data_IF_978213623965
#
_entry.id   IF_978213623965
#
_cell.length_a   1.000
_cell.length_b   1.000
_cell.length_c   1.000
_cell.angle_alpha   90.00
_cell.angle_beta   90.00
_cell.angle_gamma   90.00
#
_symmetry.space_group_name_H-M   'P 1'
#
loop_
_entity.id
_entity.type
_entity.pdbx_description
1 polymer ?
2 water ?
#
# COMPACT_ATOMS: atom_id res chain seq x y z
N UNK A 1 -7.03 22.27 16.19
CA UNK A 1 -7.64 21.48 17.30
C UNK A 1 -6.62 21.19 18.39
N UNK A 2 -7.10 21.01 19.62
CA UNK A 2 -6.23 20.73 20.75
C UNK A 2 -5.92 19.25 20.73
N UNK A 3 -6.95 18.45 20.48
CA UNK A 3 -6.78 17.01 20.37
C UNK A 3 -6.82 16.76 18.88
N UNK A 4 -5.67 16.44 18.29
CA UNK A 4 -5.61 16.21 16.85
C UNK A 4 -6.31 14.93 16.44
N UNK A 5 -6.86 14.94 15.23
CA UNK A 5 -7.53 13.79 14.63
C UNK A 5 -6.59 13.37 13.49
N UNK A 6 -5.99 12.20 13.66
CA UNK A 6 -5.02 11.70 12.69
C UNK A 6 -5.43 10.43 11.95
N UNK A 7 -5.18 10.43 10.64
CA UNK A 7 -5.47 9.28 9.81
C UNK A 7 -4.13 8.75 9.31
N UNK A 8 -3.89 7.45 9.48
CA UNK A 8 -2.62 6.88 9.08
C UNK A 8 -2.65 5.68 8.14
N UNK A 9 -1.98 5.83 6.99
CA UNK A 9 -1.85 4.72 6.05
C UNK A 9 -0.44 4.21 6.37
N UNK A 10 -0.37 3.20 7.22
CA UNK A 10 0.90 2.61 7.64
C UNK A 10 1.27 1.48 6.68
N UNK A 11 1.66 1.84 5.46
CA UNK A 11 1.99 0.84 4.46
C UNK A 11 3.32 0.13 4.62
N UNK A 12 3.46 -1.00 3.93
CA UNK A 12 4.69 -1.79 3.99
C UNK A 12 5.80 -1.03 3.30
N UNK A 13 5.43 -0.17 2.36
CA UNK A 13 6.41 0.62 1.62
C UNK A 13 6.42 2.09 2.02
N UNK A 14 5.24 2.70 2.07
CA UNK A 14 5.14 4.12 2.43
C UNK A 14 4.12 4.39 3.51
N UNK A 15 4.38 5.41 4.33
CA UNK A 15 3.47 5.79 5.40
C UNK A 15 2.97 7.20 5.13
N UNK A 16 1.65 7.35 5.08
CA UNK A 16 1.02 8.64 4.85
C UNK A 16 0.19 8.98 6.07
N UNK A 17 0.27 10.23 6.50
CA UNK A 17 -0.49 10.66 7.66
C UNK A 17 -1.32 11.88 7.29
N UNK A 18 -2.60 11.80 7.59
CA UNK A 18 -3.53 12.87 7.32
C UNK A 18 -3.94 13.50 8.65
N UNK A 19 -3.92 14.82 8.71
CA UNK A 19 -4.30 15.54 9.92
C UNK A 19 -5.54 16.34 9.56
N UNK A 20 -6.65 16.08 10.24
CA UNK A 20 -7.87 16.82 9.93
C UNK A 20 -7.60 18.31 10.11
N UNK A 21 -8.04 19.09 9.13
CA UNK A 21 -7.84 20.54 9.19
C UNK A 21 -6.53 20.99 8.55
N UNK A 22 -5.72 20.04 8.08
CA UNK A 22 -4.46 20.40 7.46
C UNK A 22 -4.12 19.58 6.22
N UNK A 23 -4.56 18.32 6.21
CA UNK A 23 -4.28 17.46 5.07
C UNK A 23 -3.15 16.49 5.32
N UNK A 24 -2.48 16.07 4.26
CA UNK A 24 -1.36 15.13 4.37
C UNK A 24 -0.16 15.88 4.96
N UNK A 25 0.30 15.45 6.13
CA UNK A 25 1.42 16.11 6.79
C UNK A 25 2.64 15.21 6.87
N UNK A 26 2.47 13.94 6.48
CA UNK A 26 3.56 12.98 6.50
C UNK A 26 3.43 12.06 5.30
N UNK A 27 4.51 11.93 4.55
CA UNK A 27 4.56 11.06 3.39
C UNK A 27 6.00 10.57 3.30
N UNK A 28 6.27 9.43 3.94
CA UNK A 28 7.61 8.88 3.98
C UNK A 28 7.64 7.35 3.89
N UNK A 29 8.76 6.79 3.38
CA UNK A 29 8.88 5.35 3.26
C UNK A 29 8.77 4.73 4.65
N UNK A 30 8.18 3.54 4.75
CA UNK A 30 8.01 2.88 6.03
C UNK A 30 9.29 2.12 6.39
N UNK A 31 10.37 2.88 6.56
CA UNK A 31 11.67 2.28 6.87
C UNK A 31 12.33 2.97 8.06
N UNK A 32 12.97 2.16 8.90
CA UNK A 32 13.70 2.66 10.05
C UNK A 32 15.09 2.06 10.05
N UNK A 33 16.10 2.90 10.25
CA UNK A 33 17.47 2.44 10.29
C UNK A 33 17.97 2.51 11.72
N UNK A 34 18.58 1.43 12.18
CA UNK A 34 19.07 1.40 13.55
C UNK A 34 20.52 0.92 13.58
N UNK A 35 21.18 1.17 14.71
CA UNK A 35 22.53 0.71 14.91
C UNK A 35 22.29 -0.76 15.29
N UNK A 36 22.80 -1.67 14.46
CA UNK A 36 22.60 -3.10 14.68
C UNK A 36 23.06 -3.67 16.01
N UNK A 37 23.94 -2.95 16.69
CA UNK A 37 24.46 -3.42 17.97
C UNK A 37 23.79 -2.79 19.19
N UNK A 38 23.66 -1.46 19.21
CA UNK A 38 23.07 -0.78 20.35
C UNK A 38 21.55 -0.63 20.27
N UNK A 39 21.01 -0.59 19.06
CA UNK A 39 19.57 -0.42 18.90
C UNK A 39 19.20 1.04 18.76
N UNK A 40 20.18 1.92 18.74
CA UNK A 40 19.92 3.35 18.62
C UNK A 40 19.20 3.64 17.31
N UNK A 41 18.17 4.48 17.36
CA UNK A 41 17.44 4.83 16.15
C UNK A 41 18.26 5.85 15.36
N UNK A 42 18.68 5.47 14.16
CA UNK A 42 19.50 6.36 13.35
C UNK A 42 18.67 7.24 12.42
N UNK A 43 17.74 6.64 11.69
CA UNK A 43 16.91 7.39 10.76
C UNK A 43 15.55 6.74 10.57
N UNK A 44 14.58 7.54 10.17
CA UNK A 44 13.24 7.05 9.91
C UNK A 44 12.72 7.73 8.66
N UNK A 45 12.17 6.96 7.73
CA UNK A 45 11.65 7.55 6.52
C UNK A 45 12.54 7.42 5.30
N UNK A 46 12.57 8.48 4.48
CA UNK A 46 13.35 8.48 3.26
C UNK A 46 14.85 8.22 3.43
N UNK A 47 15.47 8.85 4.43
CA UNK A 47 16.90 8.63 4.63
C UNK A 47 17.18 7.18 5.01
N UNK A 48 16.20 6.52 5.60
CA UNK A 48 16.36 5.12 6.00
C UNK A 48 16.20 4.23 4.77
N UNK A 49 15.22 4.55 3.92
CA UNK A 49 14.99 3.77 2.71
C UNK A 49 16.20 3.82 1.78
N UNK A 50 16.83 5.00 1.70
CA UNK A 50 17.99 5.18 0.86
C UNK A 50 19.16 4.30 1.28
N UNK A 51 19.03 3.68 2.45
CA UNK A 51 20.07 2.80 2.97
C UNK A 51 19.86 1.35 2.59
N UNK A 52 18.64 1.02 2.15
CA UNK A 52 18.31 -0.35 1.80
C UNK A 52 19.23 -0.91 0.71
N UNK A 53 19.87 -2.04 1.03
CA UNK A 53 20.79 -2.68 0.10
C UNK A 53 22.15 -1.98 0.04
N UNK A 54 22.39 -1.05 0.97
CA UNK A 54 23.63 -0.30 0.99
C UNK A 54 24.22 -0.11 2.39
N UNK A 55 23.75 -0.87 3.36
CA UNK A 55 24.21 -0.73 4.74
C UNK A 55 25.41 -1.57 5.13
N UNK A 56 26.23 -1.04 6.05
CA UNK A 56 27.41 -1.73 6.57
C UNK A 56 26.81 -2.70 7.60
N UNK A 57 27.63 -3.57 8.16
CA UNK A 57 27.12 -4.52 9.14
C UNK A 57 26.66 -3.84 10.44
N UNK A 58 27.08 -2.60 10.65
CA UNK A 58 26.71 -1.88 11.86
C UNK A 58 25.34 -1.18 11.79
N UNK A 59 24.72 -1.21 10.61
CA UNK A 59 23.42 -0.59 10.43
C UNK A 59 22.42 -1.56 9.82
N UNK A 60 21.19 -1.49 10.29
CA UNK A 60 20.14 -2.36 9.79
C UNK A 60 18.95 -1.51 9.37
N UNK A 61 18.63 -1.52 8.08
CA UNK A 61 17.51 -0.75 7.54
C UNK A 61 16.31 -1.70 7.59
N UNK A 62 15.31 -1.36 8.39
CA UNK A 62 14.15 -2.21 8.57
C UNK A 62 12.80 -1.68 8.06
N UNK A 63 12.04 -2.59 7.45
CA UNK A 63 10.70 -2.28 6.95
C UNK A 63 9.83 -3.14 7.87
N UNK A 64 9.43 -2.59 9.03
CA UNK A 64 8.63 -3.28 10.03
C UNK A 64 7.25 -3.79 9.60
N UNK A 65 6.72 -3.22 8.53
CA UNK A 65 5.42 -3.63 8.03
C UNK A 65 5.56 -4.51 6.79
N UNK A 66 4.84 -5.62 6.77
CA UNK A 66 4.87 -6.54 5.65
C UNK A 66 3.49 -7.19 5.48
N UNK A 67 3.07 -7.39 4.24
CA UNK A 67 1.77 -7.99 3.97
C UNK A 67 0.64 -7.19 4.61
N UNK A 68 0.83 -5.86 4.68
CA UNK A 68 -0.17 -4.99 5.24
C UNK A 68 -0.33 -5.01 6.75
N UNK A 69 0.51 -5.77 7.44
CA UNK A 69 0.42 -5.85 8.89
C UNK A 69 1.78 -5.68 9.57
N UNK A 70 1.80 -5.72 10.90
CA UNK A 70 3.05 -5.56 11.64
C UNK A 70 3.90 -6.82 11.61
N UNK A 71 5.10 -6.69 11.06
CA UNK A 71 6.02 -7.81 10.98
C UNK A 71 6.97 -7.79 12.18
N UNK A 72 7.39 -6.60 12.58
CA UNK A 72 8.30 -6.43 13.72
C UNK A 72 7.72 -5.37 14.66
N UNK A 73 7.04 -5.83 15.71
CA UNK A 73 6.37 -4.94 16.65
C UNK A 73 7.17 -3.81 17.28
N UNK A 74 8.26 -4.14 17.97
CA UNK A 74 9.05 -3.10 18.61
C UNK A 74 9.49 -2.03 17.64
N UNK A 75 9.85 -2.44 16.43
CA UNK A 75 10.30 -1.50 15.42
C UNK A 75 9.14 -0.75 14.80
N UNK A 76 8.00 -1.43 14.63
CA UNK A 76 6.82 -0.80 14.07
C UNK A 76 6.35 0.31 15.01
N UNK A 77 6.40 0.02 16.31
CA UNK A 77 6.00 0.99 17.33
C UNK A 77 6.82 2.27 17.28
N UNK A 78 8.14 2.12 17.25
CA UNK A 78 9.03 3.28 17.19
C UNK A 78 8.76 4.09 15.94
N UNK A 79 8.57 3.42 14.81
CA UNK A 79 8.28 4.10 13.56
C UNK A 79 6.95 4.83 13.64
N UNK A 80 5.93 4.13 14.12
CA UNK A 80 4.61 4.71 14.26
C UNK A 80 4.64 5.94 15.16
N UNK A 81 5.32 5.81 16.30
CA UNK A 81 5.41 6.93 17.25
C UNK A 81 6.09 8.12 16.60
N UNK A 82 7.15 7.85 15.83
CA UNK A 82 7.89 8.91 15.15
C UNK A 82 6.97 9.66 14.19
N UNK A 83 6.26 8.92 13.36
CA UNK A 83 5.36 9.53 12.39
C UNK A 83 4.21 10.29 13.04
N UNK A 84 3.64 9.75 14.12
CA UNK A 84 2.55 10.46 14.79
C UNK A 84 3.06 11.76 15.40
N UNK A 85 4.19 11.67 16.10
CA UNK A 85 4.79 12.85 16.72
C UNK A 85 5.06 13.90 15.65
N UNK A 86 5.58 13.46 14.52
CA UNK A 86 5.88 14.37 13.42
C UNK A 86 4.60 14.99 12.87
N UNK A 87 3.53 14.20 12.86
CA UNK A 87 2.24 14.69 12.37
C UNK A 87 1.65 15.75 13.31
N UNK A 88 1.89 15.58 14.61
CA UNK A 88 1.39 16.52 15.62
C UNK A 88 2.25 17.77 15.69
N UNK A 89 3.43 17.72 15.07
CA UNK A 89 4.32 18.87 15.11
C UNK A 89 4.81 19.08 16.52
N UNK A 90 5.15 17.99 17.19
CA UNK A 90 5.62 18.06 18.57
C UNK A 90 4.51 17.62 19.49
N UNK A 91 4.86 17.00 20.61
CA UNK A 91 3.84 16.53 21.55
C UNK A 91 2.93 17.64 22.05
N UNK A 92 1.65 17.31 22.18
CA UNK A 92 0.64 18.24 22.66
C UNK A 92 0.23 17.81 24.06
N UNK A 93 -0.50 18.67 24.76
CA UNK A 93 -0.96 18.33 26.10
C UNK A 93 -2.04 17.26 26.03
N UNK A 94 -2.68 17.17 24.86
CA UNK A 94 -3.74 16.20 24.65
C UNK A 94 -3.38 15.19 23.57
N UNK A 95 -3.40 13.91 23.93
CA UNK A 95 -3.09 12.84 22.98
C UNK A 95 -4.15 12.83 21.87
N UNK A 96 -3.73 12.63 20.63
CA UNK A 96 -4.62 12.60 19.46
C UNK A 96 -5.43 11.32 19.27
N UNK A 97 -6.50 11.44 18.48
CA UNK A 97 -7.32 10.28 18.13
C UNK A 97 -6.67 9.82 16.84
N UNK A 98 -6.48 8.52 16.69
CA UNK A 98 -5.83 7.99 15.50
C UNK A 98 -6.54 6.83 14.84
N UNK A 99 -6.63 6.89 13.51
CA UNK A 99 -7.25 5.84 12.72
C UNK A 99 -6.18 5.26 11.80
N UNK A 100 -6.00 3.95 11.86
CA UNK A 100 -5.00 3.28 11.06
C UNK A 100 -5.64 2.32 10.05
N UNK A 101 -5.16 2.33 8.82
CA UNK A 101 -5.70 1.44 7.81
C UNK A 101 -5.17 0.03 7.97
N UNK A 102 -6.00 -0.96 7.65
CA UNK A 102 -5.58 -2.36 7.75
C UNK A 102 -6.17 -3.16 6.59
N UNK A 103 -5.54 -4.29 6.26
CA UNK A 103 -6.07 -5.11 5.17
C UNK A 103 -7.30 -5.82 5.71
N UNK A 104 -8.27 -6.10 4.85
CA UNK A 104 -9.48 -6.76 5.30
C UNK A 104 -9.17 -8.16 5.85
N UNK A 105 -8.20 -8.82 5.24
CA UNK A 105 -7.83 -10.15 5.66
C UNK A 105 -6.97 -10.23 6.91
N UNK A 106 -6.95 -9.14 7.67
CA UNK A 106 -6.15 -9.09 8.89
C UNK A 106 -6.83 -9.92 9.98
N UNK A 107 -6.03 -10.65 10.77
CA UNK A 107 -6.55 -11.49 11.84
C UNK A 107 -6.76 -10.68 13.11
N UNK A 108 -7.52 -11.23 14.06
CA UNK A 108 -7.77 -10.56 15.31
C UNK A 108 -6.49 -10.27 16.08
N UNK A 109 -5.53 -11.19 15.98
CA UNK A 109 -4.26 -11.02 16.67
C UNK A 109 -3.50 -9.86 16.03
N UNK A 110 -3.50 -9.80 14.70
CA UNK A 110 -2.83 -8.71 13.99
C UNK A 110 -3.54 -7.39 14.27
N UNK A 111 -4.86 -7.44 14.45
CA UNK A 111 -5.64 -6.26 14.74
C UNK A 111 -5.27 -5.69 16.10
N UNK A 112 -5.18 -6.56 17.09
CA UNK A 112 -4.84 -6.15 18.45
C UNK A 112 -3.43 -5.58 18.51
N UNK A 113 -2.51 -6.17 17.76
CA UNK A 113 -1.13 -5.69 17.75
C UNK A 113 -1.06 -4.24 17.29
N UNK A 114 -1.87 -3.89 16.30
CA UNK A 114 -1.88 -2.53 15.76
C UNK A 114 -2.58 -1.56 16.72
N UNK A 115 -3.64 -2.01 17.37
CA UNK A 115 -4.36 -1.17 18.32
C UNK A 115 -3.42 -0.85 19.48
N UNK A 116 -2.71 -1.86 19.96
CA UNK A 116 -1.78 -1.67 21.06
C UNK A 116 -0.65 -0.73 20.66
N UNK A 117 -0.12 -0.93 19.44
CA UNK A 117 0.95 -0.09 18.95
C UNK A 117 0.48 1.36 18.92
N UNK A 118 -0.77 1.56 18.50
CA UNK A 118 -1.32 2.89 18.44
C UNK A 118 -1.36 3.55 19.81
N UNK A 119 -1.82 2.82 20.81
CA UNK A 119 -1.91 3.36 22.16
C UNK A 119 -0.51 3.63 22.72
N UNK A 120 0.41 2.69 22.54
CA UNK A 120 1.78 2.89 23.03
C UNK A 120 2.47 4.02 22.28
N UNK A 121 2.05 4.25 21.03
CA UNK A 121 2.65 5.30 20.22
C UNK A 121 2.17 6.71 20.60
N UNK A 122 1.25 6.79 21.55
CA UNK A 122 0.78 8.11 21.98
C UNK A 122 -0.65 8.53 21.69
N UNK A 123 -1.44 7.66 21.06
CA UNK A 123 -2.83 8.01 20.76
C UNK A 123 -3.69 7.87 22.01
N UNK A 124 -4.69 8.75 22.15
CA UNK A 124 -5.59 8.66 23.29
C UNK A 124 -6.62 7.61 22.93
N UNK A 125 -6.93 7.51 21.65
CA UNK A 125 -7.87 6.52 21.15
C UNK A 125 -7.46 6.10 19.74
N UNK A 126 -7.52 4.81 19.48
CA UNK A 126 -7.15 4.26 18.18
C UNK A 126 -8.30 3.48 17.56
N UNK A 127 -8.45 3.61 16.24
CA UNK A 127 -9.49 2.90 15.50
C UNK A 127 -8.83 2.26 14.29
N UNK A 128 -9.38 1.12 13.84
CA UNK A 128 -8.86 0.45 12.67
C UNK A 128 -9.88 0.57 11.56
N UNK A 129 -9.44 0.84 10.35
CA UNK A 129 -10.35 0.95 9.21
C UNK A 129 -9.79 0.13 8.05
N UNK A 130 -10.67 -0.59 7.37
CA UNK A 130 -10.26 -1.40 6.23
C UNK A 130 -9.78 -0.45 5.15
N UNK A 131 -8.63 -0.76 4.57
CA UNK A 131 -8.04 0.10 3.54
C UNK A 131 -8.93 0.49 2.37
N UNK A 132 -9.61 -0.48 1.73
CA UNK A 132 -10.47 -0.11 0.59
C UNK A 132 -11.57 0.88 1.02
N UNK A 133 -12.07 0.72 2.23
CA UNK A 133 -13.10 1.62 2.76
C UNK A 133 -12.48 3.02 2.94
N UNK A 134 -11.31 3.06 3.56
CA UNK A 134 -10.62 4.34 3.76
C UNK A 134 -10.33 4.95 2.40
N UNK A 135 -9.88 4.12 1.47
CA UNK A 135 -9.57 4.57 0.12
C UNK A 135 -10.80 5.20 -0.54
N UNK A 136 -11.95 4.57 -0.38
CA UNK A 136 -13.19 5.07 -0.96
C UNK A 136 -13.61 6.40 -0.33
N UNK A 137 -13.50 6.48 0.99
CA UNK A 137 -13.85 7.71 1.69
C UNK A 137 -12.90 8.82 1.28
N UNK A 138 -11.60 8.51 1.25
CA UNK A 138 -10.61 9.49 0.88
C UNK A 138 -10.77 9.96 -0.56
N UNK A 139 -11.52 9.21 -1.35
CA UNK A 139 -11.77 9.55 -2.74
C UNK A 139 -13.16 10.15 -2.92
N UNK A 140 -13.79 10.48 -1.80
CA UNK A 140 -15.12 11.06 -1.80
C UNK A 140 -16.18 10.21 -2.47
N UNK A 141 -16.00 8.90 -2.47
CA UNK A 141 -17.02 8.02 -3.03
C UNK A 141 -18.03 7.97 -1.89
N UNK A 142 -19.30 8.15 -2.20
CA UNK A 142 -20.32 8.15 -1.15
C UNK A 142 -20.60 6.75 -0.62
N UNK A 143 -19.64 6.25 0.18
CA UNK A 143 -19.72 4.92 0.76
C UNK A 143 -20.94 4.62 1.62
N UNK A 144 -21.56 5.65 2.18
CA UNK A 144 -22.72 5.43 3.04
C UNK A 144 -24.01 5.17 2.26
N UNK A 145 -24.00 5.43 0.96
CA UNK A 145 -25.17 5.19 0.12
C UNK A 145 -25.29 3.71 -0.26
N UNK A 146 -26.52 3.24 -0.49
CA UNK A 146 -26.77 1.85 -0.87
C UNK A 146 -26.52 1.68 -2.36
N UNK A 147 -25.30 2.01 -2.78
CA UNK A 147 -24.93 1.93 -4.18
C UNK A 147 -23.59 1.19 -4.28
N UNK A 148 -23.55 0.16 -5.11
CA UNK A 148 -22.33 -0.62 -5.26
C UNK A 148 -21.10 0.19 -5.64
N UNK A 149 -20.06 0.09 -4.81
CA UNK A 149 -18.80 0.78 -5.04
C UNK A 149 -17.66 -0.23 -4.97
N UNK A 150 -17.20 -0.73 -6.11
CA UNK A 150 -16.10 -1.67 -6.07
C UNK A 150 -14.77 -0.93 -6.15
N UNK A 151 -13.90 -1.26 -5.21
CA UNK A 151 -12.58 -0.65 -5.11
C UNK A 151 -11.51 -1.73 -5.17
N UNK A 152 -10.52 -1.53 -6.04
CA UNK A 152 -9.41 -2.47 -6.11
C UNK A 152 -8.25 -1.61 -5.61
N UNK A 153 -7.78 -1.93 -4.41
CA UNK A 153 -6.70 -1.20 -3.77
C UNK A 153 -5.46 -2.07 -3.70
N UNK A 154 -4.42 -1.64 -4.40
CA UNK A 154 -3.17 -2.37 -4.46
C UNK A 154 -2.11 -1.53 -3.78
N UNK A 155 -1.61 -2.00 -2.64
CA UNK A 155 -0.58 -1.27 -1.94
C UNK A 155 0.75 -1.98 -2.15
N UNK A 156 1.61 -1.91 -1.15
CA UNK A 156 2.89 -2.58 -1.25
C UNK A 156 2.78 -3.97 -0.68
N UNK A 157 1.93 -4.10 0.34
CA UNK A 157 1.77 -5.38 1.00
C UNK A 157 0.60 -6.25 0.54
N UNK A 158 -0.52 -5.64 0.21
CA UNK A 158 -1.67 -6.44 -0.20
C UNK A 158 -2.50 -5.82 -1.30
N UNK A 159 -3.23 -6.68 -1.99
CA UNK A 159 -4.16 -6.23 -3.02
C UNK A 159 -5.53 -6.47 -2.36
N UNK A 160 -6.32 -5.41 -2.23
CA UNK A 160 -7.64 -5.52 -1.61
C UNK A 160 -8.74 -5.22 -2.64
N UNK A 161 -9.73 -6.10 -2.71
CA UNK A 161 -10.84 -5.90 -3.64
C UNK A 161 -12.10 -5.94 -2.75
N UNK A 162 -12.88 -4.87 -2.79
CA UNK A 162 -14.09 -4.84 -1.98
C UNK A 162 -15.25 -4.13 -2.64
N UNK A 163 -16.44 -4.68 -2.40
CA UNK A 163 -17.65 -4.05 -2.92
C UNK A 163 -18.21 -3.37 -1.70
N UNK A 164 -18.33 -2.04 -1.78
CA UNK A 164 -18.82 -1.24 -0.66
C UNK A 164 -20.24 -0.74 -0.84
N UNK A 165 -20.99 -0.78 0.26
CA UNK A 165 -22.37 -0.33 0.27
C UNK A 165 -22.79 -0.01 1.71
N UNK A 166 -23.49 1.09 1.89
CA UNK A 166 -23.99 1.49 3.20
C UNK A 166 -22.89 1.54 4.28
N UNK A 167 -21.79 2.21 3.97
CA UNK A 167 -20.70 2.35 4.91
C UNK A 167 -20.01 1.08 5.36
N UNK A 168 -20.23 -0.02 4.63
CA UNK A 168 -19.60 -1.29 4.99
C UNK A 168 -19.14 -2.08 3.77
N UNK A 169 -18.33 -3.10 4.02
CA UNK A 169 -17.84 -3.94 2.94
C UNK A 169 -18.78 -5.14 2.85
N UNK A 170 -19.31 -5.37 1.65
CA UNK A 170 -20.24 -6.48 1.43
C UNK A 170 -19.52 -7.76 1.04
N UNK A 171 -18.69 -7.66 0.00
CA UNK A 171 -17.94 -8.81 -0.48
C UNK A 171 -16.50 -8.35 -0.67
N UNK A 172 -15.56 -9.27 -0.56
CA UNK A 172 -14.16 -8.89 -0.72
C UNK A 172 -13.22 -10.06 -0.89
N UNK A 173 -12.00 -9.72 -1.29
CA UNK A 173 -10.89 -10.66 -1.45
C UNK A 173 -9.67 -9.87 -1.01
N UNK A 174 -8.78 -10.52 -0.27
CA UNK A 174 -7.58 -9.86 0.20
C UNK A 174 -6.41 -10.82 0.04
N UNK A 175 -5.50 -10.49 -0.87
CA UNK A 175 -4.34 -11.34 -1.12
C UNK A 175 -3.05 -10.57 -0.80
N UNK A 176 -2.06 -11.30 -0.31
CA UNK A 176 -0.78 -10.72 0.05
C UNK A 176 0.17 -10.67 -1.13
N UNK A 177 -0.35 -10.27 -2.28
CA UNK A 177 0.43 -10.16 -3.50
C UNK A 177 0.19 -8.76 -4.05
N UNK A 178 1.22 -7.93 -4.01
CA UNK A 178 1.11 -6.55 -4.47
C UNK A 178 2.44 -5.95 -4.86
N UNK A 179 2.60 -4.66 -4.59
CA UNK A 179 3.81 -3.94 -4.91
C UNK A 179 5.11 -4.65 -4.58
N UNK A 180 5.23 -5.17 -3.37
CA UNK A 180 6.45 -5.87 -2.96
C UNK A 180 6.74 -7.11 -3.81
N UNK A 181 5.70 -7.86 -4.14
CA UNK A 181 5.85 -9.05 -4.95
C UNK A 181 6.21 -8.71 -6.40
N UNK A 182 5.88 -7.50 -6.82
CA UNK A 182 6.19 -7.05 -8.17
C UNK A 182 7.69 -6.76 -8.27
N UNK A 183 8.22 -6.09 -7.26
CA UNK A 183 9.65 -5.77 -7.21
C UNK A 183 10.40 -7.09 -7.22
N UNK A 184 9.96 -7.99 -6.37
CA UNK A 184 10.55 -9.32 -6.22
C UNK A 184 10.56 -10.08 -7.55
N UNK A 185 9.45 -9.98 -8.29
CA UNK A 185 9.36 -10.66 -9.58
C UNK A 185 10.38 -10.10 -10.56
N UNK A 186 10.59 -8.79 -10.52
CA UNK A 186 11.55 -8.18 -11.42
C UNK A 186 12.97 -8.65 -11.07
N UNK A 187 13.29 -8.66 -9.77
CA UNK A 187 14.59 -9.13 -9.32
C UNK A 187 14.80 -10.55 -9.84
N UNK A 188 13.79 -11.39 -9.67
CA UNK A 188 13.85 -12.78 -10.11
C UNK A 188 13.98 -12.96 -11.63
N UNK A 189 13.25 -12.16 -12.41
CA UNK A 189 13.33 -12.25 -13.87
C UNK A 189 14.77 -11.95 -14.32
N UNK A 190 15.35 -10.89 -13.78
CA UNK A 190 16.70 -10.49 -14.13
C UNK A 190 17.70 -11.59 -13.77
N UNK A 191 17.56 -12.17 -12.58
CA UNK A 191 18.47 -13.23 -12.17
C UNK A 191 18.35 -14.43 -13.10
N UNK A 192 17.13 -14.88 -13.35
CA UNK A 192 16.90 -16.04 -14.21
C UNK A 192 17.15 -15.82 -15.70
N UNK A 193 16.76 -14.66 -16.23
CA UNK A 193 16.95 -14.37 -17.64
C UNK A 193 18.37 -13.97 -18.02
N UNK A 194 19.01 -13.14 -17.20
CA UNK A 194 20.36 -12.69 -17.52
C UNK A 194 21.46 -13.12 -16.55
N UNK A 195 21.09 -13.86 -15.51
CA UNK A 195 22.08 -14.29 -14.52
C UNK A 195 22.77 -13.05 -13.95
N UNK A 196 21.97 -12.00 -13.72
CA UNK A 196 22.46 -10.76 -13.15
C UNK A 196 21.73 -10.48 -11.83
N UNK A 197 22.49 -10.15 -10.79
CA UNK A 197 21.89 -9.85 -9.50
C UNK A 197 21.68 -8.36 -9.34
N UNK A 198 20.44 -7.95 -9.09
CA UNK A 198 20.11 -6.54 -8.88
C UNK A 198 19.42 -6.40 -7.53
N UNK A 199 19.39 -5.19 -7.01
CA UNK A 199 18.77 -4.97 -5.72
C UNK A 199 17.28 -4.72 -5.78
N UNK A 200 16.65 -4.64 -4.61
CA UNK A 200 15.22 -4.42 -4.50
C UNK A 200 14.87 -3.01 -4.99
N UNK A 201 15.72 -2.04 -4.70
CA UNK A 201 15.46 -0.68 -5.10
C UNK A 201 15.59 -0.46 -6.60
N UNK A 202 16.51 -1.20 -7.23
CA UNK A 202 16.67 -1.10 -8.69
C UNK A 202 15.44 -1.71 -9.36
N UNK A 203 14.97 -2.82 -8.80
CA UNK A 203 13.78 -3.49 -9.34
C UNK A 203 12.57 -2.56 -9.25
N UNK A 204 12.45 -1.88 -8.11
CA UNK A 204 11.35 -0.94 -7.90
C UNK A 204 11.42 0.18 -8.92
N UNK A 205 12.63 0.68 -9.17
CA UNK A 205 12.80 1.75 -10.15
C UNK A 205 12.35 1.26 -11.52
N UNK A 206 12.70 0.03 -11.87
CA UNK A 206 12.31 -0.53 -13.16
C UNK A 206 10.78 -0.58 -13.24
N UNK A 207 10.16 -1.00 -12.15
CA UNK A 207 8.70 -1.10 -12.07
C UNK A 207 8.07 0.25 -12.38
N UNK A 208 8.60 1.28 -11.73
CA UNK A 208 8.11 2.64 -11.92
C UNK A 208 8.34 3.18 -13.32
N UNK A 209 9.55 2.99 -13.84
CA UNK A 209 9.89 3.51 -15.17
C UNK A 209 9.25 2.80 -16.36
N UNK A 210 9.25 1.48 -16.37
CA UNK A 210 8.68 0.76 -17.50
C UNK A 210 7.68 -0.33 -17.14
N UNK A 211 7.27 -0.38 -15.87
CA UNK A 211 6.31 -1.38 -15.46
C UNK A 211 5.01 -1.24 -16.24
N UNK A 212 4.50 -2.37 -16.74
CA UNK A 212 3.27 -2.37 -17.52
C UNK A 212 2.73 -3.80 -17.53
N UNK A 213 1.43 -3.93 -17.72
CA UNK A 213 0.78 -5.24 -17.73
C UNK A 213 -0.12 -5.44 -18.95
N UNK A 214 -0.13 -4.46 -19.86
CA UNK A 214 -0.96 -4.56 -21.06
C UNK A 214 -0.10 -4.47 -22.32
N UNK A 215 -0.16 -5.49 -23.21
CA UNK A 215 0.64 -5.47 -24.43
C UNK A 215 0.25 -4.38 -25.43
N UNK A 216 1.26 -3.63 -25.86
CA UNK A 216 1.10 -2.56 -26.82
C UNK A 216 2.50 -2.20 -27.28
N UNK A 217 2.60 -1.65 -28.49
CA UNK A 217 3.88 -1.27 -29.03
C UNK A 217 4.52 -0.23 -28.11
N UNK A 218 3.71 0.70 -27.61
CA UNK A 218 4.22 1.73 -26.70
C UNK A 218 4.89 1.13 -25.48
N UNK A 219 4.20 0.19 -24.83
CA UNK A 219 4.77 -0.44 -23.65
C UNK A 219 5.99 -1.27 -23.96
N UNK A 220 5.94 -1.99 -25.09
CA UNK A 220 7.07 -2.83 -25.49
C UNK A 220 8.32 -2.01 -25.77
N UNK A 221 8.12 -0.79 -26.24
CA UNK A 221 9.23 0.09 -26.59
C UNK A 221 9.86 0.81 -25.40
N UNK A 222 9.21 0.76 -24.24
CA UNK A 222 9.75 1.42 -23.06
C UNK A 222 11.04 0.70 -22.68
N UNK A 223 12.05 1.46 -22.27
CA UNK A 223 13.29 0.82 -21.88
C UNK A 223 14.02 1.62 -20.83
N UNK A 224 14.81 0.90 -20.04
CA UNK A 224 15.62 1.49 -19.00
C UNK A 224 16.77 0.52 -18.79
N UNK A 225 17.69 0.86 -17.88
CA UNK A 225 18.81 -0.02 -17.62
C UNK A 225 18.87 -0.35 -16.15
N UNK A 226 19.43 -1.51 -15.84
CA UNK A 226 19.60 -1.95 -14.47
C UNK A 226 21.08 -2.34 -14.34
N UNK A 227 21.65 -2.12 -13.16
CA UNK A 227 23.04 -2.46 -12.89
C UNK A 227 23.14 -3.40 -11.70
N UNK A 228 24.05 -4.34 -11.80
CA UNK A 228 24.24 -5.28 -10.70
C UNK A 228 25.46 -6.13 -10.94
N UNK A 229 25.40 -7.37 -10.50
CA UNK A 229 26.51 -8.27 -10.67
C UNK A 229 26.16 -9.37 -11.66
N UNK A 230 27.06 -9.61 -12.61
CA UNK A 230 26.90 -10.67 -13.59
C UNK A 230 27.33 -11.89 -12.78
N UNK A 231 26.39 -12.74 -12.41
CA UNK A 231 26.69 -13.92 -11.61
C UNK A 231 27.56 -14.96 -12.30
N UNK A 232 27.83 -14.76 -13.59
CA UNK A 232 28.66 -15.70 -14.33
C UNK A 232 30.13 -15.30 -14.25
N UNK A 233 30.38 -14.00 -14.22
CA UNK A 233 31.74 -13.48 -14.19
C UNK A 233 32.13 -12.78 -12.90
N UNK A 234 31.12 -12.39 -12.11
CA UNK A 234 31.40 -11.69 -10.87
C UNK A 234 31.67 -10.23 -11.13
N UNK A 235 31.59 -9.84 -12.39
CA UNK A 235 31.84 -8.45 -12.76
C UNK A 235 30.62 -7.56 -12.73
N UNK A 236 30.81 -6.28 -12.43
CA UNK A 236 29.65 -5.38 -12.40
C UNK A 236 29.11 -5.36 -13.83
N UNK A 237 27.81 -5.15 -13.97
CA UNK A 237 27.22 -5.14 -15.30
C UNK A 237 25.95 -4.31 -15.38
N UNK A 238 25.85 -3.57 -16.48
CA UNK A 238 24.71 -2.72 -16.77
C UNK A 238 24.03 -3.33 -17.99
N UNK A 239 22.71 -3.48 -17.95
CA UNK A 239 21.99 -4.04 -19.09
C UNK A 239 20.66 -3.33 -19.29
N UNK A 240 20.14 -3.43 -20.51
CA UNK A 240 18.89 -2.78 -20.85
C UNK A 240 17.72 -3.73 -20.78
N UNK A 241 16.60 -3.24 -20.26
CA UNK A 241 15.38 -4.01 -20.17
C UNK A 241 14.30 -3.23 -20.91
N UNK A 242 13.42 -3.95 -21.61
CA UNK A 242 12.34 -3.30 -22.34
C UNK A 242 11.01 -3.70 -21.71
N UNK A 243 9.98 -2.90 -21.97
CA UNK A 243 8.66 -3.16 -21.41
C UNK A 243 8.14 -4.58 -21.55
N UNK A 244 8.35 -5.20 -22.71
CA UNK A 244 7.88 -6.54 -22.95
C UNK A 244 8.35 -7.54 -21.90
N UNK A 245 9.62 -7.45 -21.54
CA UNK A 245 10.22 -8.32 -20.56
C UNK A 245 9.66 -8.11 -19.15
N UNK A 246 9.45 -6.85 -18.79
CA UNK A 246 8.92 -6.53 -17.47
C UNK A 246 7.47 -6.99 -17.37
N UNK A 247 6.72 -6.86 -18.46
CA UNK A 247 5.33 -7.31 -18.46
C UNK A 247 5.32 -8.81 -18.21
N UNK A 248 6.22 -9.52 -18.87
CA UNK A 248 6.30 -10.97 -18.70
C UNK A 248 6.73 -11.31 -17.27
N UNK A 249 7.68 -10.56 -16.74
CA UNK A 249 8.15 -10.80 -15.37
C UNK A 249 7.01 -10.63 -14.34
N UNK A 250 6.07 -9.74 -14.66
CA UNK A 250 4.95 -9.46 -13.77
C UNK A 250 3.72 -10.34 -14.01
N UNK A 251 3.79 -11.21 -15.01
CA UNK A 251 2.65 -12.07 -15.37
C UNK A 251 1.95 -12.78 -14.22
N UNK A 252 2.70 -13.52 -13.41
CA UNK A 252 2.12 -14.26 -12.28
C UNK A 252 1.39 -13.37 -11.27
N UNK A 253 1.99 -12.23 -10.93
CA UNK A 253 1.37 -11.31 -9.98
C UNK A 253 0.06 -10.76 -10.55
N UNK A 254 0.10 -10.36 -11.81
CA UNK A 254 -1.07 -9.82 -12.48
C UNK A 254 -2.20 -10.85 -12.54
N UNK A 255 -1.85 -12.07 -12.90
CA UNK A 255 -2.83 -13.15 -12.96
C UNK A 255 -3.56 -13.28 -11.62
N UNK A 256 -2.79 -13.21 -10.53
CA UNK A 256 -3.36 -13.31 -9.19
C UNK A 256 -4.26 -12.13 -8.86
N UNK A 257 -3.89 -10.95 -9.32
CA UNK A 257 -4.71 -9.77 -9.06
C UNK A 257 -6.00 -9.85 -9.86
N UNK A 258 -5.89 -10.19 -11.14
CA UNK A 258 -7.05 -10.31 -12.02
C UNK A 258 -8.02 -11.34 -11.44
N UNK A 259 -7.48 -12.44 -10.95
CA UNK A 259 -8.28 -13.50 -10.36
C UNK A 259 -9.04 -13.04 -9.11
N UNK A 260 -8.41 -12.20 -8.29
CA UNK A 260 -9.07 -11.73 -7.07
C UNK A 260 -10.24 -10.82 -7.41
N UNK A 261 -10.11 -10.05 -8.50
CA UNK A 261 -11.19 -9.17 -8.91
C UNK A 261 -12.33 -10.00 -9.49
N UNK A 262 -11.97 -10.94 -10.36
CA UNK A 262 -12.95 -11.81 -10.98
C UNK A 262 -13.71 -12.62 -9.93
N UNK A 263 -12.99 -13.16 -8.96
CA UNK A 263 -13.59 -13.94 -7.88
C UNK A 263 -14.55 -13.13 -7.01
N UNK A 264 -14.21 -11.87 -6.76
CA UNK A 264 -15.05 -11.02 -5.94
C UNK A 264 -16.37 -10.71 -6.66
N UNK A 265 -16.27 -10.34 -7.94
CA UNK A 265 -17.45 -10.03 -8.73
C UNK A 265 -18.43 -11.20 -8.76
N UNK A 266 -17.88 -12.40 -8.95
CA UNK A 266 -18.68 -13.62 -9.01
C UNK A 266 -19.55 -13.86 -7.78
N UNK A 267 -19.01 -13.55 -6.60
CA UNK A 267 -19.76 -13.76 -5.35
C UNK A 267 -20.51 -12.51 -4.87
N UNK A 268 -20.47 -11.44 -5.66
CA UNK A 268 -21.14 -10.20 -5.30
C UNK A 268 -22.65 -10.25 -5.60
N UNK A 269 -23.49 -9.79 -4.67
CA UNK A 269 -24.94 -9.80 -4.90
C UNK A 269 -25.28 -9.15 -6.25
N UNK A 270 -26.17 -9.76 -7.03
CA UNK A 270 -26.57 -9.26 -8.35
C UNK A 270 -26.94 -7.77 -8.46
N UNK A 271 -27.69 -7.24 -7.49
CA UNK A 271 -28.06 -5.83 -7.57
C UNK A 271 -26.83 -4.94 -7.47
N UNK A 272 -25.87 -5.35 -6.65
CA UNK A 272 -24.62 -4.60 -6.49
C UNK A 272 -23.78 -4.73 -7.77
N UNK A 273 -23.80 -5.91 -8.38
CA UNK A 273 -23.06 -6.13 -9.62
C UNK A 273 -23.67 -5.22 -10.70
N UNK A 274 -24.98 -5.03 -10.64
CA UNK A 274 -25.67 -4.18 -11.60
C UNK A 274 -25.18 -2.74 -11.43
N UNK A 275 -24.97 -2.33 -10.18
CA UNK A 275 -24.48 -0.99 -9.89
C UNK A 275 -23.05 -0.84 -10.38
N UNK A 276 -22.25 -1.87 -10.15
CA UNK A 276 -20.84 -1.84 -10.55
C UNK A 276 -20.68 -1.69 -12.06
N UNK A 277 -21.54 -2.39 -12.80
CA UNK A 277 -21.52 -2.31 -14.25
C UNK A 277 -21.75 -0.87 -14.70
N UNK A 278 -22.65 -0.17 -13.99
CA UNK A 278 -22.95 1.21 -14.33
C UNK A 278 -21.93 2.21 -13.78
N UNK A 279 -21.42 1.91 -12.59
CA UNK A 279 -20.48 2.79 -11.91
C UNK A 279 -19.03 2.57 -12.35
N UNK A 280 -18.68 1.31 -12.59
CA UNK A 280 -17.32 0.98 -12.98
C UNK A 280 -16.52 0.60 -11.75
N UNK A 281 -15.31 0.08 -11.97
CA UNK A 281 -14.44 -0.33 -10.88
C UNK A 281 -13.43 0.80 -10.58
N UNK A 282 -13.20 1.05 -9.30
CA UNK A 282 -12.28 2.10 -8.87
C UNK A 282 -10.91 1.48 -8.56
N UNK A 283 -9.89 1.86 -9.32
CA UNK A 283 -8.53 1.34 -9.13
C UNK A 283 -7.66 2.36 -8.43
N UNK A 284 -7.11 1.97 -7.29
CA UNK A 284 -6.30 2.90 -6.51
C UNK A 284 -5.15 2.19 -5.80
N UNK A 285 -4.33 2.98 -5.10
CA UNK A 285 -3.20 2.42 -4.39
C UNK A 285 -1.89 2.62 -5.14
N UNK A 286 -0.78 2.70 -4.41
CA UNK A 286 0.51 2.89 -5.03
C UNK A 286 0.89 1.77 -5.98
N UNK A 287 0.49 0.54 -5.67
CA UNK A 287 0.83 -0.58 -6.52
C UNK A 287 -0.02 -0.73 -7.77
N UNK A 288 -1.05 0.10 -7.91
CA UNK A 288 -1.94 0.02 -9.07
C UNK A 288 -1.46 0.86 -10.25
N UNK A 289 -0.37 1.58 -10.07
CA UNK A 289 0.11 2.46 -11.13
C UNK A 289 0.75 1.81 -12.36
N UNK A 290 0.81 0.48 -12.38
CA UNK A 290 1.37 -0.22 -13.53
C UNK A 290 0.62 0.21 -14.80
N UNK A 291 1.37 0.51 -15.86
CA UNK A 291 0.77 0.95 -17.12
C UNK A 291 -0.20 -0.06 -17.72
N UNK A 292 -1.40 0.42 -18.05
CA UNK A 292 -2.40 -0.44 -18.65
C UNK A 292 -3.09 -1.42 -17.72
N UNK A 293 -2.93 -1.23 -16.41
CA UNK A 293 -3.56 -2.11 -15.43
C UNK A 293 -5.07 -1.92 -15.48
N UNK A 294 -5.49 -0.67 -15.65
CA UNK A 294 -6.92 -0.36 -15.74
C UNK A 294 -7.45 -0.99 -17.03
N UNK A 295 -6.67 -0.85 -18.11
CA UNK A 295 -7.04 -1.41 -19.40
C UNK A 295 -7.19 -2.93 -19.31
N UNK A 296 -6.23 -3.58 -18.65
CA UNK A 296 -6.28 -5.03 -18.52
C UNK A 296 -7.50 -5.49 -17.71
N UNK A 297 -7.73 -4.87 -16.56
CA UNK A 297 -8.86 -5.24 -15.71
C UNK A 297 -10.20 -5.00 -16.40
N UNK A 298 -10.27 -3.96 -17.21
CA UNK A 298 -11.51 -3.64 -17.92
C UNK A 298 -11.78 -4.73 -18.94
N UNK A 299 -10.72 -5.17 -19.62
CA UNK A 299 -10.84 -6.21 -20.62
C UNK A 299 -11.20 -7.55 -19.99
N UNK A 300 -10.58 -7.87 -18.86
CA UNK A 300 -10.83 -9.12 -18.16
C UNK A 300 -12.19 -9.19 -17.48
N UNK A 301 -12.73 -8.04 -17.07
CA UNK A 301 -14.01 -8.03 -16.38
C UNK A 301 -15.18 -7.57 -17.25
N UNK A 302 -14.89 -6.87 -18.34
CA UNK A 302 -15.94 -6.38 -19.20
C UNK A 302 -16.54 -5.11 -18.61
N UNK A 303 -15.94 -4.65 -17.51
CA UNK A 303 -16.42 -3.45 -16.82
C UNK A 303 -15.42 -2.29 -16.84
N UNK A 304 -15.94 -1.07 -16.99
CA UNK A 304 -15.11 0.12 -17.01
C UNK A 304 -14.29 0.24 -15.73
N UNK A 305 -13.02 0.56 -15.88
CA UNK A 305 -12.15 0.72 -14.73
C UNK A 305 -11.66 2.15 -14.70
N UNK A 306 -11.90 2.81 -13.57
CA UNK A 306 -11.52 4.20 -13.36
C UNK A 306 -10.41 4.28 -12.32
N UNK A 307 -9.35 5.02 -12.64
CA UNK A 307 -8.24 5.18 -11.71
C UNK A 307 -8.50 6.30 -10.72
N UNK A 308 -8.02 6.12 -9.50
CA UNK A 308 -8.15 7.13 -8.45
C UNK A 308 -7.41 8.40 -8.87
N UNK A 309 -7.91 9.54 -8.41
CA UNK A 309 -7.28 10.82 -8.72
C UNK A 309 -6.02 10.99 -7.88
N UNK A 310 -6.06 10.46 -6.67
CA UNK A 310 -4.93 10.54 -5.74
C UNK A 310 -4.77 9.14 -5.15
N UNK A 311 -4.22 8.22 -5.95
CA UNK A 311 -4.00 6.82 -5.55
C UNK A 311 -3.08 6.58 -4.36
N UNK A 312 -2.16 7.52 -4.10
CA UNK A 312 -1.22 7.35 -3.01
C UNK A 312 -1.72 7.84 -1.66
N UNK A 313 -2.54 8.89 -1.66
CA UNK A 313 -3.03 9.48 -0.42
C UNK A 313 -4.45 9.12 0.01
N UNK A 314 -5.20 8.41 -0.83
CA UNK A 314 -6.58 8.04 -0.53
C UNK A 314 -6.82 7.38 0.83
N UNK A 315 -6.05 6.35 1.14
CA UNK A 315 -6.23 5.64 2.41
C UNK A 315 -6.03 6.53 3.65
N UNK A 316 -4.95 7.31 3.68
CA UNK A 316 -4.70 8.19 4.82
C UNK A 316 -5.78 9.26 4.92
N UNK A 317 -6.19 9.81 3.78
CA UNK A 317 -7.24 10.84 3.78
C UNK A 317 -8.52 10.26 4.37
N UNK A 318 -8.92 9.08 3.89
CA UNK A 318 -10.13 8.46 4.39
C UNK A 318 -10.07 8.12 5.87
N UNK A 319 -8.92 7.63 6.32
CA UNK A 319 -8.75 7.28 7.73
C UNK A 319 -8.95 8.51 8.59
N UNK A 320 -8.44 9.64 8.13
CA UNK A 320 -8.61 10.86 8.89
C UNK A 320 -10.04 11.33 8.85
N UNK A 321 -10.60 11.38 7.64
CA UNK A 321 -11.97 11.83 7.40
C UNK A 321 -13.04 11.07 8.16
N UNK A 322 -12.86 9.76 8.31
CA UNK A 322 -13.86 8.95 8.99
C UNK A 322 -14.06 9.40 10.44
N UNK A 323 -13.08 10.09 11.01
CA UNK A 323 -13.19 10.58 12.39
C UNK A 323 -14.32 11.59 12.55
N UNK A 324 -14.74 12.16 11.43
CA UNK A 324 -15.82 13.13 11.44
C UNK A 324 -17.10 12.54 10.84
N UNK A 325 -17.11 11.22 10.69
CA UNK A 325 -18.28 10.53 10.14
C UNK A 325 -18.72 9.46 11.14
N UNK A 326 -19.35 9.93 12.21
CA UNK A 326 -19.85 9.10 13.30
C UNK A 326 -20.46 7.76 12.91
N UNK A 327 -21.37 7.77 11.95
CA UNK A 327 -22.02 6.53 11.53
C UNK A 327 -21.07 5.44 11.08
N UNK A 328 -19.94 5.82 10.50
CA UNK A 328 -18.96 4.84 10.08
C UNK A 328 -17.99 4.58 11.23
N UNK A 329 -17.57 5.65 11.88
CA UNK A 329 -16.64 5.54 13.02
C UNK A 329 -17.19 4.58 14.07
N UNK A 330 -18.49 4.70 14.35
CA UNK A 330 -19.15 3.86 15.35
C UNK A 330 -18.91 2.37 15.15
N UNK A 331 -18.87 1.96 13.88
CA UNK A 331 -18.69 0.54 13.54
C UNK A 331 -17.26 0.03 13.50
N UNK A 332 -16.28 0.92 13.63
CA UNK A 332 -14.88 0.51 13.58
C UNK A 332 -14.39 -0.06 14.90
N UNK A 333 -13.44 -0.99 14.84
CA UNK A 333 -12.89 -1.53 16.08
C UNK A 333 -12.00 -0.44 16.67
N UNK A 334 -12.02 -0.28 17.98
CA UNK A 334 -11.22 0.74 18.62
C UNK A 334 -10.66 0.33 19.95
N UNK A 335 -9.80 1.18 20.52
CA UNK A 335 -9.17 0.93 21.81
C UNK A 335 -8.76 2.26 22.41
N UNK A 336 -8.65 2.30 23.74
CA UNK A 336 -8.25 3.53 24.40
C UNK A 336 -9.45 4.29 24.94
#
# INVERSE_FOLDING_TARGET
>A
MLRKDIGIDLGTANTLVFLRGKGIVVNEPSVIAIDSTTGEILKVGLEAKNMIGKTPATIKAIRPMRDGVIADYTVALVMLRYFINKAKGGMNLFKPRVVIGVPIGITDVERRAILDAGLEAGASKVFLIEEPMAAAIGSNLNVEEPSGNMVVDIGGGTTEVAVISLGSIVTWESIRIAGDEMDEAIVQYVRETYRVAIGERTAERVKIEIGNVFPSKENDELETTVSGIDLSTGLPRKLTLKGGEVREALRSVVVAIVESVRTTLEKTPPELVSDIIERGIFLTGGGSLLRGLDTLLQKETGISVIRSEEPLTAVAKGAGMVLDKVNILKKLQGAGGSHHHHHH
#
